data_IF_582692352049
#
_entry.id   IF_582692352049
#
_cell.length_a   1.000
_cell.length_b   1.000
_cell.length_c   1.000
_cell.angle_alpha   90.00
_cell.angle_beta   90.00
_cell.angle_gamma   90.00
#
_symmetry.space_group_name_H-M   'P 1'
#
loop_
_entity.id
_entity.type
_entity.pdbx_description
1 polymer ?
#
# COMPACT_ATOMS: atom_id res chain seq x y z
N UNK A 1 14.08 -19.42 8.93
CA UNK A 1 12.36 -19.68 8.72
C UNK A 1 11.78 -19.09 9.56
N UNK A 2 10.78 -18.49 9.59
CA UNK A 2 9.84 -17.77 10.98
C UNK A 2 9.16 -19.64 10.45
N UNK A 3 9.24 -19.74 12.07
CA UNK A 3 8.51 -20.76 12.13
C UNK A 3 6.82 -20.79 12.18
N UNK A 4 5.99 -21.43 10.85
CA UNK A 4 4.70 -20.59 10.82
C UNK A 4 4.25 -21.66 11.71
N UNK A 5 4.56 -22.94 12.33
CA UNK A 5 3.13 -23.54 12.91
C UNK A 5 3.27 -22.23 14.70
N UNK A 6 4.60 -22.38 15.00
CA UNK A 6 4.55 -21.21 15.96
C UNK A 6 3.57 -20.22 16.14
N UNK A 7 3.30 -19.52 15.04
CA UNK A 7 2.76 -17.83 14.79
C UNK A 7 1.27 -18.71 14.30
N UNK A 8 1.02 -20.05 13.50
CA UNK A 8 -0.42 -20.59 13.35
C UNK A 8 -1.23 -20.87 14.66
N UNK A 9 -0.46 -21.38 15.29
CA UNK A 9 -0.67 -21.54 16.79
C UNK A 9 -1.24 -20.60 17.56
N UNK A 10 -0.23 -19.85 17.35
CA UNK A 10 -0.58 -18.45 18.40
C UNK A 10 -2.43 -17.58 17.51
N UNK A 11 -1.85 -17.70 16.72
CA UNK A 11 -3.07 -17.23 16.06
C UNK A 11 -4.34 -17.23 15.80
N UNK A 12 -4.61 -18.98 16.09
CA UNK A 12 -5.59 -19.38 15.86
C UNK A 12 -5.89 -20.00 17.27
N UNK A 13 -4.45 -19.92 18.34
CA UNK A 13 -5.31 -20.51 19.88
C UNK A 13 -4.96 -22.19 19.84
N UNK A 14 -3.98 -22.75 18.91
CA UNK A 14 -3.67 -23.82 18.80
C UNK A 14 -2.92 -24.77 19.42
N UNK A 15 -2.66 -25.90 19.41
CA UNK A 15 -1.34 -26.96 19.80
C UNK A 15 -0.80 -26.49 18.99
N UNK A 16 0.40 -26.03 19.04
CA UNK A 16 1.60 -26.46 17.76
C UNK A 16 2.18 -27.39 17.44
N UNK A 17 2.17 -28.42 18.68
CA UNK A 17 2.38 -30.19 17.63
C UNK A 17 1.11 -30.56 16.80
N UNK A 18 -0.13 -30.34 16.88
CA UNK A 18 -1.24 -30.28 16.06
C UNK A 18 -1.31 -29.50 14.78
N UNK A 19 -0.86 -27.85 14.65
CA UNK A 19 -0.54 -27.11 13.91
C UNK A 19 0.64 -27.76 12.74
N UNK A 20 1.87 -28.32 13.36
CA UNK A 20 3.04 -28.78 13.15
C UNK A 20 2.14 -30.24 12.43
N UNK A 21 1.50 -31.21 12.34
CA UNK A 21 0.70 -31.81 12.05
C UNK A 21 0.02 -31.85 10.65
N UNK A 22 -0.67 -31.06 11.09
CA UNK A 22 -1.30 -30.33 10.20
C UNK A 22 -1.11 -29.73 8.25
N UNK A 23 0.34 -29.27 9.08
CA UNK A 23 1.29 -28.52 7.81
C UNK A 23 1.71 -29.58 7.14
N UNK A 24 2.65 -30.56 7.58
CA UNK A 24 2.93 -31.92 7.46
C UNK A 24 2.22 -32.56 6.68
N UNK A 25 0.98 -33.07 6.90
CA UNK A 25 0.01 -33.53 6.00
C UNK A 25 -0.32 -32.41 4.70
N UNK A 26 -0.57 -31.48 4.47
CA UNK A 26 -1.16 -30.41 3.73
C UNK A 26 0.47 -30.05 2.66
N UNK A 27 1.34 -30.62 3.28
CA UNK A 27 2.57 -30.49 2.74
C UNK A 27 3.10 -31.58 1.68
N UNK A 28 1.76 -32.76 2.42
CA UNK A 28 2.36 -34.09 1.91
C UNK A 28 1.13 -34.51 0.49
N UNK A 29 0.26 -32.99 0.58
CA UNK A 29 -0.68 -32.95 -0.70
C UNK A 29 -1.85 -33.66 -0.56
N UNK A 30 -2.09 -34.18 0.91
CA UNK A 30 -3.37 -34.67 1.28
C UNK A 30 -3.99 -33.51 1.59
N UNK A 31 -6.15 -33.91 0.97
CA UNK A 31 -6.94 -32.92 1.12
C UNK A 31 -7.45 -32.04 2.69
N UNK A 32 -7.68 -31.06 2.60
CA UNK A 32 -8.44 -30.97 4.09
C UNK A 32 -9.40 -31.87 4.76
N UNK A 33 -11.04 -32.31 3.86
CA UNK A 33 -11.35 -33.28 3.94
C UNK A 33 -11.01 -34.39 4.48
N UNK A 34 -9.85 -34.75 3.77
CA UNK A 34 -9.22 -36.07 3.97
C UNK A 34 -8.24 -36.27 5.59
N UNK A 35 -8.17 -34.65 5.71
CA UNK A 35 -7.07 -34.71 7.05
C UNK A 35 -8.14 -34.91 8.40
N UNK A 36 -9.26 -33.76 7.91
CA UNK A 36 -10.12 -33.96 8.90
C UNK A 36 -11.04 -34.93 9.59
N UNK A 37 -10.87 -36.22 8.39
CA UNK A 37 -11.92 -37.35 8.34
C UNK A 37 -10.98 -38.42 8.85
N UNK A 38 -9.58 -38.84 8.93
CA UNK A 38 -8.96 -39.93 8.50
C UNK A 38 -7.61 -39.25 9.46
N UNK A 39 -6.93 -37.96 9.56
CA UNK A 39 -5.83 -38.06 10.49
C UNK A 39 -6.29 -37.14 11.49
N UNK A 40 -7.18 -37.46 12.14
CA UNK A 40 -7.79 -37.04 13.81
C UNK A 40 -6.35 -36.79 14.64
N UNK A 41 -5.75 -38.36 14.88
CA UNK A 41 -4.58 -38.20 15.89
C UNK A 41 -2.93 -37.22 15.50
N UNK A 42 -3.29 -36.57 14.79
CA UNK A 42 -2.23 -35.82 13.75
C UNK A 42 -2.36 -34.26 14.05
N UNK A 43 -3.71 -34.13 14.23
CA UNK A 43 -4.14 -32.90 14.27
C UNK A 43 -5.00 -32.58 15.56
N UNK A 44 -4.93 -33.32 16.54
CA UNK A 44 -5.75 -32.83 17.37
C UNK A 44 -7.19 -32.98 17.72
N UNK A 45 -7.67 -33.69 16.55
CA UNK A 45 -9.16 -33.72 16.25
C UNK A 45 -9.65 -32.23 15.51
N UNK A 46 -9.13 -31.60 14.72
CA UNK A 46 -9.45 -30.53 14.21
C UNK A 46 -10.69 -30.88 13.24
N UNK A 47 -11.33 -29.62 13.44
CA UNK A 47 -12.86 -29.73 12.29
C UNK A 47 -12.44 -29.14 10.84
N UNK A 48 -13.09 -29.64 10.12
CA UNK A 48 -12.77 -28.96 9.02
C UNK A 48 -12.51 -27.42 8.35
N UNK A 49 -13.55 -26.61 9.09
CA UNK A 49 -13.22 -25.57 9.24
C UNK A 49 -12.10 -24.92 9.82
N UNK A 50 -11.54 -25.48 10.87
CA UNK A 50 -10.37 -25.12 11.75
C UNK A 50 -9.17 -25.84 10.74
N UNK A 51 -8.97 -26.24 10.23
CA UNK A 51 -8.22 -26.54 9.18
C UNK A 51 -8.19 -25.93 7.54
N UNK A 52 -9.07 -25.81 7.32
CA UNK A 52 -9.57 -24.26 6.14
C UNK A 52 -8.71 -23.38 6.71
N UNK A 53 -9.17 -22.67 7.67
CA UNK A 53 -8.79 -21.40 8.39
C UNK A 53 -7.27 -21.45 8.74
N UNK A 54 -6.57 -22.33 8.68
CA UNK A 54 -5.09 -22.86 8.91
C UNK A 54 -4.65 -23.09 7.88
N UNK A 55 -5.24 -23.76 6.98
CA UNK A 55 -4.69 -23.69 5.23
C UNK A 55 -4.04 -22.34 4.67
N UNK A 56 -5.52 -21.55 4.71
CA UNK A 56 -5.67 -20.61 3.97
C UNK A 56 -4.29 -19.43 4.82
N UNK A 57 -4.65 -19.46 5.96
CA UNK A 57 -3.13 -18.60 6.73
C UNK A 57 -1.99 -19.02 6.48
N UNK A 58 -1.93 -20.14 6.40
CA UNK A 58 -0.55 -21.07 5.96
C UNK A 58 -0.17 -20.77 4.61
N UNK A 59 -0.94 -20.91 3.48
CA UNK A 59 -0.95 -20.31 2.23
C UNK A 59 -0.37 -18.88 2.17
N UNK A 60 -1.47 -18.14 2.83
CA UNK A 60 -1.08 -16.66 3.03
C UNK A 60 0.89 -15.81 3.71
N UNK A 61 0.84 -17.07 4.93
CA UNK A 61 2.23 -16.51 5.09
C UNK A 61 3.14 -17.19 4.13
N UNK A 62 2.95 -18.12 3.54
CA UNK A 62 4.22 -18.60 2.55
C UNK A 62 4.15 -17.38 1.56
N UNK A 63 2.86 -17.32 0.88
CA UNK A 63 3.35 -16.09 -0.32
C UNK A 63 3.52 -14.97 0.54
N UNK A 64 3.63 -14.66 1.77
CA UNK A 64 4.43 -13.11 2.32
C UNK A 64 5.65 -13.40 2.44
N UNK A 65 6.28 -14.67 3.03
CA UNK A 65 7.62 -14.68 2.70
C UNK A 65 8.40 -14.97 1.20
N UNK A 66 7.98 -15.43 0.78
CA UNK A 66 8.51 -15.82 -1.01
C UNK A 66 8.57 -14.05 -1.28
N UNK A 67 7.42 -13.00 -1.04
CA UNK A 67 7.24 -11.97 -1.63
C UNK A 67 8.30 -10.74 -0.86
N UNK A 68 8.61 -11.04 0.58
CA UNK A 68 9.76 -10.54 0.94
C UNK A 68 10.98 -10.92 -0.03
N UNK A 69 11.20 -12.22 0.08
CA UNK A 69 12.24 -12.78 -0.83
C UNK A 69 12.37 -11.94 -2.16
N UNK A 70 11.70 -12.36 -2.45
CA UNK A 70 11.99 -11.44 -4.24
C UNK A 70 11.76 -10.07 -3.75
N UNK A 71 11.48 -9.40 -2.93
CA UNK A 71 11.69 -7.78 -2.90
C UNK A 71 13.19 -7.27 -2.17
N UNK A 72 13.29 -8.20 -1.46
CA UNK A 72 14.52 -8.80 -0.81
C UNK A 72 15.95 -8.64 -2.16
N UNK A 73 15.77 -9.51 -2.98
CA UNK A 73 16.64 -9.93 -4.20
C UNK A 73 16.53 -8.13 -5.19
N UNK A 74 15.40 -7.85 -5.21
CA UNK A 74 15.67 -6.68 -5.94
C UNK A 74 16.24 -5.81 -5.81
N UNK A 75 15.93 -5.07 -4.19
CA UNK A 75 16.67 -3.89 -3.92
C UNK A 75 17.80 -4.62 -3.53
N UNK A 76 18.54 -5.47 -3.44
CA UNK A 76 20.26 -5.82 -3.08
C UNK A 76 20.33 -6.11 -4.54
N UNK A 77 19.99 -6.58 -6.06
CA UNK A 77 20.32 -5.78 -7.34
C UNK A 77 20.82 -5.15 -7.60
N UNK A 78 19.82 -3.74 -7.32
CA UNK A 78 19.53 -2.46 -7.57
C UNK A 78 20.92 -1.87 -6.25
N UNK A 79 21.61 -2.73 -5.83
CA UNK A 79 22.94 -1.96 -4.24
C UNK A 79 22.33 -1.36 -3.85
N UNK A 80 20.85 -1.26 -3.37
CA UNK A 80 20.24 -0.12 -2.09
C UNK A 80 19.53 -0.80 -1.22
N UNK A 81 20.40 -1.96 -0.72
CA UNK A 81 19.55 -2.76 0.32
C UNK A 81 20.63 -2.36 1.85
N UNK A 82 19.86 -1.36 2.75
CA UNK A 82 20.46 -1.24 3.67
C UNK A 82 20.22 -2.11 4.93
N UNK A 83 21.37 -2.71 6.38
CA UNK A 83 20.36 -2.77 7.43
C UNK A 83 19.41 -2.57 8.29
N UNK A 84 18.87 -1.44 7.77
CA UNK A 84 17.42 -0.89 8.74
C UNK A 84 16.44 -1.26 7.20
N UNK A 85 16.39 -1.58 6.13
CA UNK A 85 15.49 -2.40 5.26
C UNK A 85 15.34 -3.56 5.54
N UNK A 86 16.42 -4.22 5.32
CA UNK A 86 16.58 -5.85 6.18
C UNK A 86 15.12 -6.01 7.34
N UNK A 87 16.07 -4.93 8.12
CA UNK A 87 15.16 -4.89 9.38
C UNK A 87 13.69 -5.00 9.28
N UNK A 88 13.58 -3.65 8.53
CA UNK A 88 12.38 -3.54 7.80
C UNK A 88 10.99 -4.06 7.57
N UNK A 89 11.58 -4.68 6.16
CA UNK A 89 11.49 -6.40 5.73
C UNK A 89 10.79 -7.43 6.43
N UNK A 90 11.70 -7.94 7.39
CA UNK A 90 11.75 -9.32 8.41
C UNK A 90 10.29 -8.98 9.67
N UNK A 91 10.35 -7.57 9.68
CA UNK A 91 9.52 -6.62 10.76
C UNK A 91 7.34 -6.84 10.17
N UNK A 92 7.69 -6.85 8.79
CA UNK A 92 6.47 -6.72 8.16
C UNK A 92 5.82 -7.82 8.38
N UNK A 93 4.80 -7.59 8.80
CA UNK A 93 3.32 -8.41 8.88
C UNK A 93 2.37 -8.89 8.15
N UNK A 94 2.42 -7.98 6.86
CA UNK A 94 1.43 -8.16 6.14
C UNK A 94 2.26 -7.68 4.35
N UNK A 95 1.21 -8.22 3.38
CA UNK A 95 1.64 -7.63 1.87
C UNK A 95 1.90 -6.34 1.57
N UNK A 96 1.22 -5.79 1.98
CA UNK A 96 0.52 -4.49 1.98
C UNK A 96 1.79 -3.79 2.22
N UNK A 97 2.82 -4.28 3.93
CA UNK A 97 3.50 -3.34 4.32
C UNK A 97 4.93 -3.58 3.45
N UNK A 98 4.71 -5.07 2.83
CA UNK A 98 5.92 -5.00 2.20
C UNK A 98 6.12 -4.79 0.98
N UNK A 99 5.15 -4.20 -0.16
CA UNK A 99 4.72 -3.21 -1.30
C UNK A 99 5.07 -2.09 -0.79
N UNK A 100 4.82 -1.41 0.52
CA UNK A 100 5.01 -0.14 0.64
C UNK A 100 6.47 -0.29 0.91
N UNK A 101 7.29 -0.55 1.64
CA UNK A 101 8.53 -0.70 1.79
C UNK A 101 9.56 -1.20 0.16
N UNK A 102 8.98 -1.46 -0.64
CA UNK A 102 9.46 -1.80 -1.83
C UNK A 102 9.27 -0.66 -3.26
N UNK A 103 8.29 -0.14 -2.46
CA UNK A 103 7.23 0.79 -3.56
C UNK A 103 8.66 2.34 -4.41
N UNK A 104 9.67 2.39 -3.21
CA UNK A 104 10.46 3.44 -3.85
C UNK A 104 11.60 2.77 -4.67
N UNK A 105 11.56 1.75 -4.57
CA UNK A 105 12.77 0.58 -5.50
C UNK A 105 12.10 -0.17 -6.46
N UNK A 106 10.54 0.15 -6.44
CA UNK A 106 9.90 -0.51 -7.79
C UNK A 106 10.20 0.01 -9.22
N UNK A 107 10.47 -0.51 -10.25
CA UNK A 107 10.73 0.22 -11.66
C UNK A 107 9.41 0.38 -12.08
N UNK A 108 9.22 2.14 -11.74
CA UNK A 108 8.49 3.05 -12.40
C UNK A 108 8.21 3.18 -13.95
N UNK A 109 7.04 3.03 -13.96
CA UNK A 109 6.60 3.94 -15.68
C UNK A 109 7.11 5.54 -15.81
N UNK A 110 7.01 6.21 -16.72
CA UNK A 110 7.79 7.76 -16.49
C UNK A 110 6.35 8.19 -15.67
N UNK A 111 6.93 9.15 -14.95
CA UNK A 111 6.16 9.69 -13.70
C UNK A 111 6.86 11.30 -14.09
N UNK A 112 5.52 12.48 -13.35
CA UNK A 112 5.81 13.51 -13.74
C UNK A 112 7.30 13.96 -12.66
N UNK A 113 7.48 13.13 -11.68
CA UNK A 113 8.72 13.26 -10.75
C UNK A 113 10.44 12.86 -11.57
N UNK A 114 9.75 11.69 -12.42
CA UNK A 114 11.15 10.47 -13.33
C UNK A 114 11.15 11.91 -14.23
N UNK A 115 10.60 12.46 -14.97
CA UNK A 115 11.03 13.38 -15.61
C UNK A 115 11.44 14.15 -15.27
N UNK A 116 10.87 15.14 -14.27
CA UNK A 116 11.64 16.30 -13.79
C UNK A 116 12.81 16.15 -13.06
N UNK A 117 13.19 14.38 -12.60
CA UNK A 117 14.67 14.01 -12.42
C UNK A 117 15.25 14.03 -13.31
N UNK A 118 15.10 13.39 -14.70
CA UNK A 118 15.84 13.52 -16.11
C UNK A 118 16.09 15.08 -16.09
N UNK A 119 15.19 16.06 -15.56
CA UNK A 119 15.49 17.25 -16.15
C UNK A 119 16.44 17.77 -15.16
N UNK A 120 17.14 17.19 -14.09
CA UNK A 120 18.32 17.62 -13.40
C UNK A 120 17.82 18.11 -11.95
N UNK A 121 16.64 18.43 -11.76
CA UNK A 121 15.57 19.02 -10.74
C UNK A 121 15.82 17.97 -9.61
N UNK A 122 16.35 16.70 -9.34
CA UNK A 122 16.63 16.69 -7.82
C UNK A 122 17.21 17.62 -6.72
N UNK A 123 18.15 18.14 -7.64
CA UNK A 123 18.80 18.49 -6.37
C UNK A 123 18.25 20.11 -5.76
N UNK A 124 17.56 20.44 -6.39
CA UNK A 124 16.30 21.92 -6.22
C UNK A 124 15.53 20.91 -4.91
N UNK A 125 15.03 19.98 -5.91
CA UNK A 125 13.42 19.26 -4.70
C UNK A 125 14.43 18.58 -3.41
N UNK A 126 15.54 18.39 -3.30
CA UNK A 126 16.38 18.09 -2.02
C UNK A 126 16.43 19.07 -1.52
N UNK A 127 17.25 20.06 -1.72
CA UNK A 127 17.33 21.94 -0.80
C UNK A 127 15.98 21.90 -0.45
N UNK A 128 14.89 22.23 -1.03
CA UNK A 128 13.48 22.74 -0.76
C UNK A 128 13.32 21.59 0.41
N UNK A 129 12.90 20.63 0.60
CA UNK A 129 12.61 19.34 1.50
C UNK A 129 13.13 19.70 2.43
N UNK A 130 14.45 20.02 2.63
CA UNK A 130 15.06 20.59 4.07
C UNK A 130 14.34 21.24 4.44
N UNK A 131 13.21 22.68 3.91
CA UNK A 131 12.83 23.81 5.05
C UNK A 131 13.82 24.82 5.40
N UNK A 132 14.55 24.93 5.00
CA UNK A 132 16.42 25.83 5.66
C UNK A 132 15.04 27.34 5.38
N UNK A 133 14.97 27.96 6.58
CA UNK A 133 14.11 29.35 6.62
C UNK A 133 15.32 30.41 5.91
N UNK A 134 16.28 30.46 5.65
CA UNK A 134 17.22 30.92 4.96
C UNK A 134 16.99 30.69 3.35
N UNK A 135 16.70 28.94 3.19
CA UNK A 135 16.75 29.22 1.49
C UNK A 135 15.86 29.47 1.05
N UNK A 136 15.71 30.47 -0.41
CA UNK A 136 14.79 31.37 -1.18
C UNK A 136 14.67 29.99 -2.63
N UNK A 137 13.51 29.60 -2.57
CA UNK A 137 13.40 28.59 -3.42
C UNK A 137 13.15 29.08 -5.01
N UNK A 138 12.75 30.48 -4.83
CA UNK A 138 12.40 31.35 -6.15
C UNK A 138 13.73 31.58 -6.89
N UNK A 139 14.76 31.95 -6.14
CA UNK A 139 16.12 32.48 -6.55
C UNK A 139 16.39 31.10 -6.45
N UNK A 140 16.48 30.10 -6.30
CA UNK A 140 17.42 28.92 -6.50
C UNK A 140 17.11 28.47 -7.44
N UNK A 141 15.36 28.59 -8.16
CA UNK A 141 15.01 27.70 -9.25
C UNK A 141 15.41 28.17 -10.67
N UNK A 142 16.07 29.78 -10.40
CA UNK A 142 16.67 29.98 -11.32
C UNK A 142 18.11 29.68 -12.10
N UNK A 143 19.17 28.92 -11.51
CA UNK A 143 20.01 28.03 -11.16
C UNK A 143 19.48 26.89 -12.19
N UNK A 144 18.57 26.29 -12.03
CA UNK A 144 18.28 25.37 -12.90
C UNK A 144 17.44 25.20 -14.01
N UNK A 145 17.39 26.17 -14.55
CA UNK A 145 16.91 26.49 -15.97
C UNK A 145 17.66 26.29 -17.34
N UNK A 146 17.65 25.28 -18.60
CA UNK A 146 17.73 24.29 -19.27
C UNK A 146 16.63 24.57 -20.43
N UNK A 147 17.00 24.04 -21.73
CA UNK A 147 16.26 23.64 -22.62
C UNK A 147 14.80 22.69 -22.76
N UNK A 148 14.71 22.15 -21.44
CA UNK A 148 13.74 21.34 -20.95
C UNK A 148 12.85 22.15 -19.92
N UNK A 149 13.53 23.19 -19.46
CA UNK A 149 13.16 24.15 -18.51
C UNK A 149 13.41 25.33 -18.33
N UNK A 150 12.39 26.24 -18.86
CA UNK A 150 11.69 27.56 -19.49
C UNK A 150 12.06 28.78 -18.41
N UNK A 151 11.49 28.38 -17.26
CA UNK A 151 11.43 29.28 -16.49
C UNK A 151 11.56 28.50 -15.33
N UNK A 152 11.77 29.71 -13.92
CA UNK A 152 11.79 29.05 -12.53
C UNK A 152 10.50 28.53 -12.19
N UNK A 153 9.11 29.04 -12.51
CA UNK A 153 7.92 28.28 -12.65
C UNK A 153 8.14 26.95 -12.62
N UNK A 154 8.36 26.66 -13.72
CA UNK A 154 8.74 25.13 -14.27
C UNK A 154 9.64 24.55 -13.85
N UNK A 155 10.83 25.22 -12.60
CA UNK A 155 11.94 24.04 -12.44
C UNK A 155 11.23 23.79 -10.56
N UNK A 156 10.33 24.60 -10.48
CA UNK A 156 9.68 24.73 -8.65
C UNK A 156 8.67 23.59 -8.95
N UNK A 157 7.94 23.74 -10.30
CA UNK A 157 6.69 22.61 -11.07
C UNK A 157 7.18 21.49 -10.48
N UNK A 158 8.46 21.28 -11.36
CA UNK A 158 9.05 20.08 -11.16
C UNK A 158 9.87 19.70 -10.04
N UNK A 159 10.43 20.41 -9.32
CA UNK A 159 10.80 20.19 -7.74
C UNK A 159 9.77 19.58 -6.61
N UNK A 160 8.87 19.87 -7.04
CA UNK A 160 7.27 20.02 -6.29
C UNK A 160 6.62 18.68 -6.75
N UNK A 161 6.71 18.39 -7.60
CA UNK A 161 6.06 16.63 -8.09
C UNK A 161 7.27 15.58 -7.86
N UNK A 162 8.36 15.90 -7.77
CA UNK A 162 9.83 14.68 -7.13
C UNK A 162 9.18 14.98 -5.59
N UNK A 163 8.67 15.80 -4.38
CA UNK A 163 8.67 16.16 -3.34
C UNK A 163 7.39 15.19 -3.12
N UNK A 164 6.33 15.35 -4.39
CA UNK A 164 5.36 14.60 -3.99
C UNK A 164 5.28 13.29 -4.09
N UNK A 165 5.74 12.86 -5.17
CA UNK A 165 6.40 11.70 -4.99
C UNK A 165 6.86 10.91 -4.21
N UNK A 166 7.83 11.39 -3.55
CA UNK A 166 8.57 11.02 -2.40
C UNK A 166 7.81 11.36 -1.30
N UNK A 167 6.51 11.54 -1.03
CA UNK A 167 5.75 11.37 -0.02
C UNK A 167 4.38 10.42 -0.03
N UNK A 168 3.97 10.18 -1.33
CA UNK A 168 3.18 9.65 -1.63
C UNK A 168 3.65 7.90 -1.34
N UNK A 169 5.32 8.14 -1.49
CA UNK A 169 6.32 6.48 -1.69
C UNK A 169 6.29 6.28 0.04
N UNK A 170 5.97 7.02 0.85
CA UNK A 170 6.93 6.83 2.84
C UNK A 170 6.08 5.93 2.81
N UNK A 171 6.75 4.25 3.60
CA UNK A 171 5.73 3.76 3.91
C UNK A 171 5.49 3.84 5.50
N UNK A 172 5.48 5.15 6.20
CA UNK A 172 5.31 5.29 7.40
C UNK A 172 3.58 6.01 7.37
N UNK A 173 3.92 7.29 6.24
CA UNK A 173 2.73 7.93 6.05
C UNK A 173 1.24 7.12 4.87
N UNK A 174 2.01 6.08 4.23
CA UNK A 174 1.05 5.40 3.85
C UNK A 174 -0.07 4.44 5.01
N UNK A 175 0.84 3.69 5.92
CA UNK A 175 0.81 3.33 7.20
C UNK A 175 -0.42 3.91 7.50
N UNK A 176 -0.14 4.99 8.14
CA UNK A 176 -1.08 5.91 8.53
C UNK A 176 -2.40 6.41 7.76
N UNK A 177 -2.62 6.87 6.41
CA UNK A 177 -3.32 7.05 5.71
C UNK A 177 -3.95 5.49 5.53
N UNK A 178 -3.66 4.57 5.50
CA UNK A 178 -4.45 3.42 5.30
C UNK A 178 -5.18 3.23 6.79
N UNK A 179 -4.49 3.33 7.72
CA UNK A 179 -5.65 3.06 9.06
C UNK A 179 -6.06 4.70 9.48
N UNK A 180 -6.15 5.27 8.74
CA UNK A 180 -7.40 6.35 8.78
C UNK A 180 -8.51 6.44 7.71
N UNK A 181 -8.54 5.29 6.10
CA UNK A 181 -9.48 4.92 5.29
C UNK A 181 -10.20 4.15 5.66
N UNK A 182 -9.68 3.11 6.91
CA UNK A 182 -10.40 1.57 7.08
C UNK A 182 -11.17 2.02 8.49
N UNK A 183 -10.67 3.02 9.16
CA UNK A 183 -11.38 3.80 10.38
C UNK A 183 -12.65 4.56 9.93
N UNK A 184 -12.70 5.69 8.97
CA UNK A 184 -13.18 6.62 8.95
C UNK A 184 -13.72 6.76 6.85
N UNK A 185 -12.65 6.06 6.09
CA UNK A 185 -13.30 5.78 4.89
C UNK A 185 -14.89 5.22 4.15
N UNK A 186 -15.16 5.41 3.53
CA UNK A 186 -16.28 4.80 2.77
C UNK A 186 -15.72 4.21 1.25
N UNK A 187 -16.70 3.51 1.23
CA UNK A 187 -16.45 2.67 -0.28
C UNK A 187 -17.77 3.04 -0.85
N UNK A 188 -17.62 3.36 -2.22
CA UNK A 188 -18.85 4.29 -3.21
C UNK A 188 -18.79 3.76 -4.62
N UNK A 189 -20.13 3.34 -4.92
CA UNK A 189 -20.01 2.84 -6.31
C UNK A 189 -20.93 3.86 -7.32
N UNK A 190 -20.77 4.14 -8.66
CA UNK A 190 -21.73 4.63 -9.25
C UNK A 190 -21.91 3.30 -10.41
N UNK A 191 -22.91 3.68 -11.33
CA UNK A 191 -23.07 2.91 -12.37
C UNK A 191 -21.87 2.89 -13.75
N UNK A 192 -21.32 2.30 -14.24
CA UNK A 192 -19.91 2.93 -15.15
C UNK A 192 -20.58 2.38 -16.78
N UNK A 193 -21.49 1.76 -16.99
CA UNK A 193 -22.48 1.78 -18.46
C UNK A 193 -23.55 2.11 -18.55
N UNK A 194 -24.49 2.21 -19.59
CA UNK A 194 -25.36 2.75 -19.18
C UNK A 194 -26.52 2.06 -19.84
N UNK A 195 -26.29 0.41 -19.35
CA UNK A 195 -27.31 -0.77 -19.06
C UNK A 195 -27.79 -1.32 -17.76
N UNK A 196 -28.64 -1.57 -18.05
CA UNK A 196 -29.01 -2.11 -16.56
C UNK A 196 -28.54 -3.42 -16.02
N UNK A 197 -27.90 -4.02 -15.11
CA UNK A 197 -27.25 -5.31 -14.52
C UNK A 197 -27.85 -5.79 -13.40
N UNK A 198 -27.41 -6.95 -13.05
CA UNK A 198 -27.65 -7.20 -10.90
C UNK A 198 -26.98 -6.90 -10.25
N UNK A 199 -26.09 -5.78 -11.07
CA UNK A 199 -25.50 -4.76 -9.84
C UNK A 199 -26.51 -3.70 -9.66
N UNK A 200 -27.57 -3.44 -10.26
CA UNK A 200 -28.64 -2.13 -10.10
C UNK A 200 -28.62 -1.56 -8.43
N UNK A 201 -28.32 -2.04 -7.35
CA UNK A 201 -27.73 -2.25 -6.22
C UNK A 201 -27.13 -1.10 -5.60
N UNK A 202 -26.12 -1.10 -6.57
CA UNK A 202 -24.90 -0.69 -6.29
C UNK A 202 -24.57 0.72 -7.36
N UNK A 203 -25.76 1.10 -8.33
CA UNK A 203 -25.56 2.30 -8.97
C UNK A 203 -25.44 3.71 -8.38
N UNK A 204 -26.04 3.84 -7.14
CA UNK A 204 -25.83 4.88 -6.30
C UNK A 204 -25.31 4.91 -4.78
N UNK A 205 -24.14 3.90 -4.67
CA UNK A 205 -23.87 3.04 -3.37
C UNK A 205 -23.42 3.97 -2.56
N UNK A 206 -22.84 4.29 -1.38
CA UNK A 206 -22.09 4.95 -0.77
C UNK A 206 -22.03 3.94 1.12
N UNK A 207 -21.11 3.33 1.76
CA UNK A 207 -21.03 1.98 3.30
C UNK A 207 -19.41 2.86 3.58
N UNK A 208 -19.73 2.98 5.37
CA UNK A 208 -18.16 3.10 5.83
C UNK A 208 -17.64 1.47 5.64
N UNK A 209 -15.83 1.48 4.91
CA UNK A 209 -15.66 0.20 5.24
C UNK A 209 -15.42 -0.14 6.35
N UNK A 210 -15.78 0.29 7.58
CA UNK A 210 -15.48 -0.29 8.81
C UNK A 210 -16.70 -0.89 9.00
N UNK A 211 -17.94 -0.75 7.97
CA UNK A 211 -18.81 -1.33 8.81
C UNK A 211 -19.72 -2.22 7.64
N UNK A 212 -18.85 -2.12 5.88
CA UNK A 212 -19.25 -3.14 4.95
C UNK A 212 -19.02 -4.81 5.25
N UNK A 213 -20.12 -5.01 5.08
CA UNK A 213 -19.84 -6.88 4.84
C UNK A 213 -19.62 -7.46 4.06
N UNK A 214 -18.50 -8.33 3.81
CA UNK A 214 -17.68 -9.16 2.87
C UNK A 214 -18.47 -9.67 1.34
N UNK A 215 -19.65 -9.76 1.43
CA UNK A 215 -20.08 -10.25 0.40
C UNK A 215 -20.53 -9.17 -0.22
N UNK A 216 -20.62 -7.69 0.08
CA UNK A 216 -20.77 -6.72 -0.29
C UNK A 216 -19.56 -6.06 -0.97
N UNK A 217 -18.51 -6.57 -0.19
CA UNK A 217 -17.29 -6.35 -0.91
C UNK A 217 -16.84 -6.52 -2.25
N UNK A 218 -17.04 -8.29 -2.18
CA UNK A 218 -17.14 -9.11 -3.40
C UNK A 218 -17.82 -9.00 -4.44
N UNK A 219 -19.31 -8.64 -4.53
CA UNK A 219 -20.26 -8.04 -5.18
C UNK A 219 -19.56 -6.76 -6.00
N UNK A 220 -18.86 -5.77 -5.30
CA UNK A 220 -18.63 -4.32 -5.93
C UNK A 220 -17.08 -4.75 -6.48
N UNK A 221 -16.20 -5.77 -6.48
CA UNK A 221 -15.08 -6.34 -6.80
C UNK A 221 -15.52 -7.04 -8.09
N UNK A 222 -16.44 -7.86 -7.98
CA UNK A 222 -16.88 -8.61 -9.34
C UNK A 222 -17.50 -7.80 -10.24
N UNK A 223 -18.59 -6.79 -9.87
CA UNK A 223 -19.27 -5.57 -10.60
C UNK A 223 -18.21 -4.71 -11.31
N UNK A 224 -17.39 -4.09 -10.65
CA UNK A 224 -16.07 -3.63 -11.51
C UNK A 224 -14.84 -4.31 -12.18
N UNK A 225 -14.48 -5.82 -12.44
CA UNK A 225 -14.15 -6.26 -13.19
C UNK A 225 -14.88 -6.58 -14.38
N UNK A 226 -16.16 -6.43 -14.18
CA UNK A 226 -16.72 -6.70 -15.11
C UNK A 226 -16.85 -5.32 -16.16
N UNK A 227 -16.72 -4.41 -15.55
CA UNK A 227 -17.04 -2.75 -15.83
C UNK A 227 -18.43 -2.54 -15.82
N UNK A 228 -18.84 -2.88 -15.37
CA UNK A 228 -20.49 -2.66 -14.67
C UNK A 228 -20.65 -1.65 -13.43
N UNK A 229 -19.69 -1.60 -12.65
CA UNK A 229 -19.40 -0.90 -11.43
C UNK A 229 -18.29 -0.03 -11.81
N UNK A 230 -18.22 1.17 -11.49
CA UNK A 230 -17.16 2.03 -10.78
C UNK A 230 -16.84 2.46 -9.45
N UNK A 231 -16.05 1.63 -9.03
CA UNK A 231 -15.66 1.34 -7.34
C UNK A 231 -14.93 2.78 -6.86
N UNK A 232 -15.30 3.17 -5.95
CA UNK A 232 -14.07 4.31 -5.29
C UNK A 232 -14.01 4.05 -3.66
N UNK A 233 -13.30 4.82 -3.31
CA UNK A 233 -12.82 5.01 -2.01
C UNK A 233 -12.93 6.50 -1.44
N UNK A 234 -13.91 7.29 -0.96
CA UNK A 234 -14.05 8.29 -0.41
C UNK A 234 -13.70 8.53 1.06
N UNK A 235 -12.86 9.72 1.07
CA UNK A 235 -12.32 10.41 2.46
C UNK A 235 -12.47 11.69 2.33
N UNK A 236 -12.57 12.03 3.81
CA UNK A 236 -12.31 13.44 4.07
C UNK A 236 -10.73 13.89 3.61
N UNK A 237 -10.69 14.35 2.40
CA UNK A 237 -9.62 14.99 2.02
C UNK A 237 -8.83 15.89 3.22
N UNK A 238 -9.51 16.82 3.55
CA UNK A 238 -8.97 18.08 4.65
C UNK A 238 -8.44 17.07 5.22
N UNK A 239 -8.77 16.07 5.85
CA UNK A 239 -8.07 15.26 7.21
C UNK A 239 -6.90 14.80 6.70
N UNK A 240 -6.71 13.82 5.29
CA UNK A 240 -6.17 12.92 4.72
C UNK A 240 -4.75 14.09 4.58
N UNK A 241 -4.96 15.34 3.93
CA UNK A 241 -4.13 16.46 3.88
C UNK A 241 -3.45 16.83 4.88
N UNK A 242 -4.21 17.14 6.03
CA UNK A 242 -4.00 16.98 7.39
C UNK A 242 -2.72 16.01 7.89
N UNK A 243 -2.92 14.56 7.74
CA UNK A 243 -1.98 14.24 8.08
C UNK A 243 -1.07 14.39 7.11
N UNK A 244 -0.56 14.18 5.80
CA UNK A 244 0.50 14.77 5.28
C UNK A 244 1.25 15.06 5.57
N UNK A 245 0.74 16.98 5.64
CA UNK A 245 0.90 18.13 6.21
C UNK A 245 1.75 18.20 7.18
N UNK A 246 1.01 17.50 8.02
CA UNK A 246 1.88 17.39 9.92
C UNK A 246 2.58 16.73 9.79
N UNK A 247 3.15 15.81 9.13
CA UNK A 247 4.42 14.88 9.14
C UNK A 247 4.87 15.51 8.37
N UNK A 248 5.13 16.17 7.47
CA UNK A 248 6.39 16.37 6.53
C UNK A 248 6.42 18.29 6.67
N UNK A 249 5.64 19.14 6.53
CA UNK A 249 5.63 20.49 6.96
C UNK A 249 6.34 20.90 8.21
N UNK A 250 7.75 21.42 7.82
CA UNK A 250 8.28 22.38 9.55
C UNK A 250 8.38 23.36 9.01
N UNK A 251 7.26 24.49 9.84
CA UNK A 251 7.43 25.78 9.93
C UNK A 251 6.77 26.35 8.87
N UNK A 252 7.01 27.68 8.64
CA UNK A 252 6.42 28.68 7.92
C UNK A 252 6.93 29.30 6.72
N UNK A 253 8.44 28.70 6.25
CA UNK A 253 9.24 29.22 5.51
C UNK A 253 9.09 29.14 4.02
N UNK A 254 9.13 29.60 3.19
CA UNK A 254 8.98 29.57 1.39
C UNK A 254 9.08 28.35 1.11
N UNK A 255 9.97 27.36 1.30
CA UNK A 255 10.22 26.08 1.36
C UNK A 255 8.84 25.12 1.61
N UNK A 256 8.43 25.31 3.21
CA UNK A 256 7.44 24.47 4.26
C UNK A 256 5.83 24.84 2.91
N UNK A 257 5.91 26.04 2.25
CA UNK A 257 4.55 26.13 1.44
C UNK A 257 4.59 25.49 0.06
N UNK A 258 5.84 25.15 -0.65
CA UNK A 258 6.23 24.06 -1.63
C UNK A 258 6.06 22.51 -1.09
N UNK A 259 6.89 22.42 0.09
CA UNK A 259 6.41 21.10 0.70
C UNK A 259 4.83 20.86 1.36
N UNK A 260 3.93 21.60 1.50
CA UNK A 260 2.50 21.99 1.74
C UNK A 260 1.65 21.54 0.89
N UNK A 261 2.11 22.33 -0.42
CA UNK A 261 1.86 22.29 -1.59
C UNK A 261 1.50 20.84 -2.55
N UNK A 262 2.94 20.21 -2.06
CA UNK A 262 3.22 18.78 -2.60
C UNK A 262 3.06 17.71 -2.08
N UNK A 263 2.83 18.04 -0.46
CA UNK A 263 1.90 17.10 0.19
C UNK A 263 0.56 16.95 0.06
N UNK A 264 -0.16 18.03 -0.26
CA UNK A 264 -1.43 18.32 -0.94
C UNK A 264 -1.67 17.22 -2.01
N UNK A 265 -0.70 17.11 -2.93
CA UNK A 265 -1.25 16.51 -4.36
C UNK A 265 -0.85 14.97 -3.96
N UNK A 266 0.25 15.34 -2.68
CA UNK A 266 0.70 13.30 -2.40
C UNK A 266 -0.55 13.41 -2.14
N UNK A 267 -2.07 13.41 -2.01
CA UNK A 267 -2.86 12.75 -1.14
C UNK A 267 -3.51 12.25 -2.71
N UNK A 268 -4.28 13.20 -3.72
CA UNK A 268 -4.58 12.64 -4.62
C UNK A 268 -4.48 11.22 -5.71
N UNK A 269 -2.70 11.64 -5.53
CA UNK A 269 -1.65 10.60 -6.24
C UNK A 269 -2.40 9.23 -5.42
N UNK A 270 -2.11 9.33 -3.95
CA UNK A 270 -2.49 8.17 -3.19
C UNK A 270 -3.76 7.64 -3.42
N UNK A 271 -4.79 8.19 -3.51
CA UNK A 271 -6.78 8.63 -4.02
C UNK A 271 -6.29 7.33 -5.46
N UNK A 272 -5.96 8.00 -6.45
CA UNK A 272 -5.60 6.76 -7.67
C UNK A 272 -5.10 5.64 -7.73
N UNK A 273 -4.47 5.32 -6.48
CA UNK A 273 -3.81 3.95 -6.46
C UNK A 273 -4.62 3.22 -5.45
N UNK A 274 -5.55 4.00 -4.30
CA UNK A 274 -6.06 2.90 -3.03
C UNK A 274 -7.14 2.38 -4.30
N UNK A 275 -7.32 2.05 -5.10
CA UNK A 275 -8.01 1.58 -6.48
C UNK A 275 -7.05 -0.16 -6.63
N UNK A 276 -6.29 0.31 -6.64
CA UNK A 276 -5.21 -1.12 -6.79
C UNK A 276 -5.40 -2.00 -5.35
N UNK A 277 -5.50 -1.50 -4.32
CA UNK A 277 -5.87 -2.11 -3.08
C UNK A 277 -7.17 -2.35 -1.99
N UNK A 278 -7.98 -2.37 -2.97
CA UNK A 278 -9.53 -2.94 -2.25
C UNK A 278 -9.45 -4.57 -2.45
N UNK A 279 -8.34 -5.14 -3.05
CA UNK A 279 -8.13 -6.43 -2.36
C UNK A 279 -7.48 -6.85 -1.46
N UNK A 280 -7.05 -5.32 -1.04
CA UNK A 280 -5.57 -5.59 0.23
C UNK A 280 -6.29 -5.32 1.25
N UNK A 281 -7.82 -4.64 1.71
CA UNK A 281 -8.23 -4.35 2.82
C UNK A 281 -9.44 -5.13 3.02
#
# INVERSE_FOLDING_TARGET
MPNHAEQLAQELNLNVKNVQGAIELIDQGNTIPFIARYRKEATGSMDDQVLRDLGDRLEYLRGLDKRKDEVTSSITEQGAMTPELTAALSKAKTLAEVEDIYRPYKPKRKTRASIAKARGLQPLATAIFRQDAAFDPEKAAADYLNDEVPDAAAALAGAQDIIAEAVSDDAACRAELRRYYRAFGRVASAKAKDEDSVYAQYYDYAEPLNKIPGHRVLALDRGEREGLLKVSLEMDDVRGQAILTSAYVKGNSACSEVVREAAVDAVSYTHLRAHETLSDL
#
